data_IF_130764700464
#
_entry.id   IF_130764700464
#
_cell.length_a   1.000
_cell.length_b   1.000
_cell.length_c   1.000
_cell.angle_alpha   90.00
_cell.angle_beta   90.00
_cell.angle_gamma   90.00
#
_symmetry.space_group_name_H-M   'P 1'
#
loop_
_entity.id
_entity.type
_entity.pdbx_description
1 polymer ?
#
# COMPACT_ATOMS: atom_id res chain seq x y z
N UNK A 1 -9.16 10.22 -18.49
CA UNK A 1 -9.40 11.68 -18.53
C UNK A 1 -10.69 12.22 -19.21
N UNK A 2 -11.32 12.96 -18.94
CA UNK A 2 -12.72 13.78 -19.12
C UNK A 2 -12.71 14.05 -20.49
N UNK A 3 -13.95 14.57 -21.39
CA UNK A 3 -13.98 14.77 -22.38
C UNK A 3 -13.95 16.19 -22.49
N UNK A 4 -13.35 16.75 -21.78
CA UNK A 4 -12.37 18.52 -21.92
C UNK A 4 -10.92 17.96 -22.21
N UNK A 5 -10.68 16.82 -22.13
CA UNK A 5 -8.84 16.21 -22.27
C UNK A 5 -8.69 16.19 -20.73
N UNK A 6 -8.57 16.75 -19.50
CA UNK A 6 -8.54 16.91 -18.53
C UNK A 6 -7.87 15.67 -17.75
N UNK A 7 -6.88 15.02 -17.25
CA UNK A 7 -6.48 14.34 -16.28
C UNK A 7 -7.23 14.43 -14.98
N UNK A 8 -7.81 13.20 -14.29
CA UNK A 8 -7.66 13.00 -13.11
C UNK A 8 -7.62 11.91 -13.04
N UNK A 9 -7.17 11.33 -11.16
CA UNK A 9 -6.96 9.79 -10.82
C UNK A 9 -8.18 9.23 -10.67
N UNK A 10 -8.72 8.38 -11.42
CA UNK A 10 -9.47 7.48 -11.47
C UNK A 10 -10.01 7.26 -9.59
N UNK A 11 -11.25 6.74 -9.62
CA UNK A 11 -11.79 6.12 -8.21
C UNK A 11 -11.39 4.97 -8.55
N UNK A 12 -10.71 4.46 -7.12
CA UNK A 12 -10.00 3.34 -6.23
C UNK A 12 -11.04 2.54 -6.66
N UNK A 13 -10.42 1.28 -7.05
CA UNK A 13 -11.45 0.25 -7.57
C UNK A 13 -10.26 -1.12 -7.33
N UNK A 14 -11.08 -2.29 -7.01
CA UNK A 14 -10.80 -3.59 -6.97
C UNK A 14 -9.85 -3.85 -5.90
N UNK A 15 -9.86 -2.89 -4.45
CA UNK A 15 -9.03 -3.18 -3.43
C UNK A 15 -8.97 -3.94 -2.35
N UNK A 16 -8.43 -5.22 -2.16
CA UNK A 16 -8.40 -6.22 -1.66
C UNK A 16 -6.95 -6.32 -0.94
N UNK A 17 -6.90 -7.66 -0.08
CA UNK A 17 -6.14 -7.99 0.71
C UNK A 17 -5.70 -9.38 0.07
N UNK A 18 -4.38 -9.45 -0.84
CA UNK A 18 -4.37 -10.69 -2.08
C UNK A 18 -3.25 -10.97 -1.32
N UNK A 19 -2.06 -10.11 -0.50
CA UNK A 19 -1.16 -10.94 0.01
C UNK A 19 -0.55 -12.27 0.70
N UNK A 20 -0.27 -13.23 0.12
CA UNK A 20 0.13 -14.46 0.97
C UNK A 20 1.31 -15.14 1.00
N UNK A 21 2.07 -15.16 2.16
CA UNK A 21 3.49 -15.25 2.37
C UNK A 21 3.87 -16.54 1.42
N UNK A 22 2.80 -18.00 1.17
CA UNK A 22 2.97 -19.30 0.66
C UNK A 22 2.87 -19.22 -0.81
N UNK A 23 1.96 -18.05 -1.42
CA UNK A 23 1.79 -17.74 -2.71
C UNK A 23 2.80 -17.51 -3.77
N UNK A 24 2.38 -18.55 -4.62
CA UNK A 24 3.82 -18.44 -6.13
C UNK A 24 3.29 -17.33 -6.83
N UNK A 25 2.13 -16.63 -7.22
CA UNK A 25 2.16 -14.81 -7.28
C UNK A 25 1.85 -14.07 -6.50
N UNK A 26 1.26 -13.94 -5.28
CA UNK A 26 1.02 -13.23 -4.34
C UNK A 26 2.08 -12.77 -2.92
N UNK A 27 2.95 -13.42 -2.85
CA UNK A 27 4.06 -13.54 -2.31
C UNK A 27 5.00 -12.13 -2.07
N UNK A 28 5.04 -11.80 -3.42
CA UNK A 28 5.81 -10.69 -3.58
C UNK A 28 4.71 -9.60 -4.86
N UNK A 29 5.31 -8.41 -4.70
CA UNK A 29 5.07 -7.67 -5.86
C UNK A 29 5.68 -8.25 -6.97
N UNK A 30 4.69 -8.05 -8.11
CA UNK A 30 4.45 -7.91 -9.98
C UNK A 30 5.53 -6.78 -9.87
N UNK A 31 4.84 -5.79 -9.78
CA UNK A 31 5.64 -4.36 -10.06
C UNK A 31 7.21 -4.11 -8.67
N UNK A 32 8.04 -3.70 -9.50
CA UNK A 32 8.88 -3.58 -8.73
C UNK A 32 8.65 -1.85 -8.31
N UNK A 33 9.28 -1.57 -7.12
CA UNK A 33 9.53 -0.16 -6.64
C UNK A 33 11.18 -0.04 -6.46
N UNK A 34 11.78 0.74 -7.24
CA UNK A 34 13.32 0.92 -7.58
C UNK A 34 14.16 -0.58 -7.55
N UNK A 35 13.60 -1.23 -8.74
CA UNK A 35 14.12 -2.64 -8.79
C UNK A 35 14.08 -3.60 -8.03
N UNK A 36 13.49 -3.40 -6.73
CA UNK A 36 12.78 -4.16 -5.45
C UNK A 36 11.18 -4.56 -5.88
N UNK A 37 10.61 -6.26 -5.25
CA UNK A 37 9.65 -6.50 -5.27
C UNK A 37 8.88 -6.57 -3.98
N UNK A 38 10.18 -6.77 -2.54
CA UNK A 38 9.66 -6.80 -1.46
C UNK A 38 10.87 -5.84 -0.77
N UNK A 39 10.67 -5.97 0.82
CA UNK A 39 11.66 -5.13 1.95
C UNK A 39 11.96 -3.80 1.34
N UNK A 40 10.74 -3.23 0.56
CA UNK A 40 11.07 -1.57 0.82
C UNK A 40 11.03 -0.43 1.89
N UNK A 41 12.04 0.54 1.66
CA UNK A 41 12.84 1.14 2.36
C UNK A 41 12.62 2.69 1.87
N UNK A 42 12.29 3.39 2.90
CA UNK A 42 11.68 5.14 2.44
C UNK A 42 12.37 5.48 1.43
N UNK A 43 13.61 4.95 1.53
CA UNK A 43 14.84 5.85 0.07
C UNK A 43 14.26 4.79 -1.06
N UNK A 44 13.94 3.85 -1.19
CA UNK A 44 13.28 3.71 -2.52
C UNK A 44 12.27 4.05 -3.24
N UNK A 45 11.34 4.85 -2.01
CA UNK A 45 10.20 5.42 -2.33
C UNK A 45 10.80 7.04 -2.73
N UNK A 46 11.46 7.44 -2.00
CA UNK A 46 12.22 8.87 -2.74
C UNK A 46 12.89 8.75 -3.77
N UNK A 47 13.99 7.76 -3.83
CA UNK A 47 14.42 7.43 -5.37
C UNK A 47 13.44 7.59 -6.21
N UNK A 48 12.06 7.23 -5.91
CA UNK A 48 11.22 6.80 -7.21
C UNK A 48 10.24 7.96 -7.27
N UNK A 49 10.05 8.57 -6.38
CA UNK A 49 9.75 10.12 -6.30
C UNK A 49 10.23 11.68 -7.26
N UNK A 50 11.59 11.15 -7.08
CA UNK A 50 12.79 11.92 -7.98
C UNK A 50 11.94 11.82 -9.18
N UNK A 51 12.06 10.95 -9.88
CA UNK A 51 11.51 10.41 -11.08
C UNK A 51 10.23 11.17 -11.35
N UNK A 52 9.35 10.88 -10.81
CA UNK A 52 7.86 11.93 -10.78
C UNK A 52 7.94 13.09 -9.94
N UNK A 53 9.02 13.90 -10.07
CA UNK A 53 9.47 15.50 -9.49
C UNK A 53 8.44 15.67 -8.34
N UNK A 54 8.50 14.53 -7.20
CA UNK A 54 8.19 14.87 -6.06
C UNK A 54 9.51 15.05 -5.35
N UNK A 55 9.16 16.15 -4.56
CA UNK A 55 9.96 16.35 -3.18
C UNK A 55 10.07 15.36 -2.17
N UNK A 56 10.79 15.20 -1.29
CA UNK A 56 10.81 14.29 0.01
C UNK A 56 10.10 14.49 0.88
N UNK A 57 9.55 15.86 1.22
CA UNK A 57 8.66 16.13 2.33
C UNK A 57 7.11 15.86 1.84
N UNK A 58 6.70 15.90 0.39
CA UNK A 58 5.44 15.25 -0.27
C UNK A 58 5.48 13.51 -0.61
N UNK A 59 7.07 12.89 -0.41
CA UNK A 59 6.62 11.65 -0.59
C UNK A 59 6.75 11.24 1.16
N UNK A 60 7.40 11.83 1.73
CA UNK A 60 7.10 11.37 3.37
C UNK A 60 5.40 11.58 3.86
N UNK A 61 5.24 12.67 3.51
CA UNK A 61 4.05 12.66 3.73
C UNK A 61 2.45 12.11 3.22
N UNK A 62 2.66 11.28 2.17
CA UNK A 62 2.04 10.29 1.64
C UNK A 62 2.16 8.83 2.26
N UNK A 63 3.24 8.56 2.95
CA UNK A 63 3.78 7.49 3.87
C UNK A 63 2.97 7.66 5.14
N UNK A 64 3.11 8.98 5.83
CA UNK A 64 2.41 9.32 6.75
C UNK A 64 0.78 8.75 6.76
N UNK A 65 0.28 9.53 5.41
CA UNK A 65 -1.41 9.43 5.43
C UNK A 65 -1.63 7.76 5.47
N UNK A 66 -0.64 6.85 4.33
CA UNK A 66 -1.35 5.74 4.57
C UNK A 66 -0.87 5.07 5.55
N UNK A 67 -0.03 5.37 6.38
CA UNK A 67 0.35 5.09 7.53
C UNK A 67 -0.83 4.94 8.77
N UNK A 68 -1.05 6.24 8.33
CA UNK A 68 -2.29 6.25 9.42
C UNK A 68 -3.46 5.37 8.88
N UNK A 69 -3.63 5.77 7.58
CA UNK A 69 -5.01 4.84 6.85
C UNK A 69 -5.05 3.18 7.35
N UNK A 70 -3.93 2.30 7.33
CA UNK A 70 -3.47 1.49 7.95
C UNK A 70 -3.75 1.28 9.20
N UNK A 71 -3.23 1.94 10.14
CA UNK A 71 -3.40 2.31 11.62
C UNK A 71 -4.97 1.86 11.90
N UNK A 72 -5.89 2.04 11.11
CA UNK A 72 -7.47 1.81 11.52
C UNK A 72 -7.80 0.45 11.00
N UNK A 73 -7.23 -0.07 10.39
CA UNK A 73 -7.36 -1.88 10.40
C UNK A 73 -8.23 -2.48 11.16
N UNK A 74 -7.71 -2.88 12.60
CA UNK A 74 -8.62 -3.29 13.17
C UNK A 74 -9.89 -2.81 13.78
N UNK A 75 -10.12 -1.56 13.71
CA UNK A 75 -11.25 -1.15 14.06
C UNK A 75 -11.89 -1.20 12.98
N UNK A 76 -11.79 -0.96 11.47
CA UNK A 76 -12.45 -1.21 10.67
C UNK A 76 -13.03 -2.60 10.50
N UNK A 77 -12.23 -3.81 10.18
CA UNK A 77 -11.84 -5.08 10.28
C UNK A 77 -12.72 -5.50 11.12
N UNK A 78 -12.86 -5.17 12.25
CA UNK A 78 -14.09 -5.28 13.48
C UNK A 78 -15.45 -4.46 12.91
N UNK A 79 -15.81 -3.37 12.25
CA UNK A 79 -16.83 -3.20 12.14
C UNK A 79 -17.26 -4.05 10.90
N UNK A 80 -16.59 -4.29 9.91
CA UNK A 80 -16.88 -5.01 8.97
C UNK A 80 -17.06 -5.92 9.03
N UNK A 81 -16.77 -7.18 10.78
CA UNK A 81 -17.58 -8.48 10.75
C UNK A 81 -16.59 -9.25 10.41
N UNK A 82 -15.27 -9.15 10.34
CA UNK A 82 -14.23 -10.12 10.87
C UNK A 82 -13.79 -10.41 12.04
N UNK A 83 -13.38 -12.31 12.35
CA UNK A 83 -13.24 -12.75 13.39
C UNK A 83 -12.03 -11.74 14.11
N UNK A 84 -11.82 -11.96 14.82
CA UNK A 84 -10.39 -11.67 16.20
C UNK A 84 -9.60 -11.64 14.87
N UNK A 85 -9.70 -13.44 15.20
CA UNK A 85 -8.25 -14.25 14.84
C UNK A 85 -7.89 -13.70 13.05
N UNK A 86 -8.64 -13.96 12.49
CA UNK A 86 -7.76 -13.16 10.93
C UNK A 86 -7.88 -11.79 10.99
N UNK A 87 -8.86 -10.82 11.85
CA UNK A 87 -8.13 -9.42 12.02
C UNK A 87 -6.68 -9.36 12.52
N UNK A 88 -5.82 -10.59 13.33
CA UNK A 88 -4.24 -10.07 13.93
C UNK A 88 -3.63 -10.91 12.53
N UNK A 89 -4.20 -12.17 12.35
CA UNK A 89 -3.28 -13.19 11.20
C UNK A 89 -3.19 -11.94 10.40
N UNK A 90 -4.03 -11.19 9.75
CA UNK A 90 -3.66 -10.03 8.63
C UNK A 90 -2.89 -8.69 9.13
N UNK A 91 -3.23 -8.54 10.38
CA UNK A 91 -2.31 -7.37 11.00
C UNK A 91 -0.97 -7.39 10.93
N UNK A 92 -0.57 -8.75 11.30
CA UNK A 92 1.02 -9.71 11.42
C UNK A 92 1.42 -9.90 9.81
N UNK A 93 0.48 -10.16 8.96
CA UNK A 93 1.08 -10.10 7.72
C UNK A 93 1.49 -8.57 6.98
N UNK A 94 0.59 -7.54 7.56
CA UNK A 94 0.71 -6.22 6.78
C UNK A 94 1.83 -5.65 7.18
N UNK A 95 2.32 -5.85 8.34
CA UNK A 95 3.55 -5.61 9.63
C UNK A 95 4.81 -5.79 8.86
N UNK A 96 4.94 -7.42 8.51
CA UNK A 96 6.39 -8.18 8.00
C UNK A 96 6.18 -7.54 5.92
N UNK A 97 4.81 -6.93 5.68
CA UNK A 97 5.33 -6.80 4.31
C UNK A 97 5.35 -5.40 3.70
N UNK A 98 5.00 -4.43 3.95
CA UNK A 98 4.80 -3.36 3.59
C UNK A 98 5.64 -1.77 4.76
N UNK A 99 6.31 -2.32 5.84
CA UNK A 99 6.99 -0.96 5.96
C UNK A 99 8.36 -2.13 6.40
#
# INVERSE_FOLDING_TARGET
MDKSGQWTLAPAYDLSFAYNPNGLWTSSHQMTVNGKRKNFTELDFETCAKIGNLTSREVRSAMEDVRAGISKWKTLAKDAGLSEKRINEIWGLIGEGII
#
